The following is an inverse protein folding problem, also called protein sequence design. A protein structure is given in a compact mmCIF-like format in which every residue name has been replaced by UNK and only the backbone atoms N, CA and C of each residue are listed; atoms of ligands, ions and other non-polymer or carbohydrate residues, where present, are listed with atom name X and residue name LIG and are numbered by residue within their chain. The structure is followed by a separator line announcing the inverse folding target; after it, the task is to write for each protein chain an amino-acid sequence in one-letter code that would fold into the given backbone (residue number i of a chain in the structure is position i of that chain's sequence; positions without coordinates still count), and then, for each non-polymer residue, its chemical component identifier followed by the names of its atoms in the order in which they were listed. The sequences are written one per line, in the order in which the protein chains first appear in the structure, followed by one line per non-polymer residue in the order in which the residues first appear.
data_IF_763751812201
#
_entry.id   IF_763751812201
#
_cell.length_a   1.000
_cell.length_b   1.000
_cell.length_c   1.000
_cell.angle_alpha   90.00
_cell.angle_beta   90.00
_cell.angle_gamma   90.00
#
_symmetry.space_group_name_H-M   'P 1'
#
loop_
_entity.id
_entity.type
_entity.pdbx_description
1 polymer ?
#
# COMPACT_ATOMS: atom_id res chain seq x y z
N UNK A 1 -9.05 -7.83 -29.12
CA UNK A 1 -8.45 -7.59 -27.66
C UNK A 1 -8.15 -6.43 -26.95
N UNK A 2 -8.72 -5.38 -26.70
CA UNK A 2 -7.90 -4.29 -26.41
C UNK A 2 -6.44 -3.87 -25.51
N UNK A 3 -5.96 -3.65 -26.20
CA UNK A 3 -4.25 -3.62 -25.47
C UNK A 3 -3.77 -2.52 -24.23
N UNK A 4 -5.22 -2.49 -23.17
CA UNK A 4 -4.94 -1.91 -22.63
C UNK A 4 -4.22 -2.28 -20.65
N UNK A 5 -3.09 -2.02 -20.87
CA UNK A 5 -2.55 -2.31 -19.25
C UNK A 5 -3.15 -1.58 -18.28
N UNK A 6 -3.89 -1.09 -18.02
CA UNK A 6 -4.70 0.11 -16.83
C UNK A 6 -6.54 -0.26 -17.00
N UNK A 7 -7.01 -0.68 -16.02
CA UNK A 7 -8.27 -0.34 -15.53
C UNK A 7 -8.72 0.67 -15.02
N UNK A 8 -10.33 1.81 -14.49
CA UNK A 8 -10.70 2.28 -13.88
C UNK A 8 -10.90 1.41 -13.16
N UNK A 9 -11.06 1.48 -11.78
CA UNK A 9 -11.64 0.40 -10.76
C UNK A 9 -12.89 1.23 -10.19
N UNK A 10 -12.16 2.48 -9.80
CA UNK A 10 -13.17 3.42 -9.08
C UNK A 10 -13.03 5.02 -9.46
N UNK A 11 -13.63 6.08 -9.47
CA UNK A 11 -13.31 7.16 -9.36
C UNK A 11 -14.09 7.95 -8.81
N UNK A 12 -13.64 9.43 -7.62
CA UNK A 12 -14.73 9.75 -6.44
C UNK A 12 -13.99 10.74 -5.89
N UNK A 13 -14.82 10.99 -4.92
CA UNK A 13 -13.67 12.39 -3.94
C UNK A 13 -12.82 11.52 -2.98
N UNK A 14 -12.01 11.84 -2.56
CA UNK A 14 -11.08 11.02 -1.43
C UNK A 14 -11.64 11.15 -0.14
N UNK A 15 -11.77 10.01 0.75
CA UNK A 15 -12.34 9.42 2.12
C UNK A 15 -11.35 10.50 2.84
N UNK A 16 -10.14 10.83 2.80
CA UNK A 16 -8.61 11.50 3.63
C UNK A 16 -9.54 12.91 3.79
N UNK A 17 -9.58 13.83 2.77
CA UNK A 17 -10.23 14.95 2.94
C UNK A 17 -11.75 15.49 2.24
N UNK A 18 -12.49 14.57 1.75
CA UNK A 18 -13.81 14.82 1.57
C UNK A 18 -14.03 15.60 0.56
N UNK A 19 -13.03 16.17 -0.44
CA UNK A 19 -12.91 17.21 -1.29
C UNK A 19 -12.44 16.98 -2.67
N UNK A 20 -10.89 16.82 -2.70
CA UNK A 20 -10.13 15.93 -3.63
C UNK A 20 -10.43 14.64 -4.25
N UNK A 21 -10.58 15.46 -5.83
CA UNK A 21 -10.82 13.97 -6.59
C UNK A 21 -9.81 13.44 -6.89
N UNK A 22 -10.45 11.77 -6.71
CA UNK A 22 -9.45 10.45 -7.32
C UNK A 22 -9.93 9.62 -8.16
N UNK A 23 -8.57 8.97 -8.51
CA UNK A 23 -9.07 7.76 -9.03
C UNK A 23 -7.88 6.69 -8.34
N UNK A 24 -9.05 5.38 -8.16
CA UNK A 24 -8.23 4.09 -8.34
C UNK A 24 -7.95 2.96 -9.55
N UNK A 25 -6.79 3.16 -9.99
CA UNK A 25 -6.72 1.91 -11.19
C UNK A 25 -5.69 0.86 -10.84
N UNK A 26 -5.95 -0.24 -11.66
CA UNK A 26 -5.48 -1.64 -11.39
C UNK A 26 -4.63 -1.93 -13.05
N UNK A 27 -3.70 -2.02 -12.68
CA UNK A 27 -2.72 -3.26 -13.56
C UNK A 27 -2.45 -4.59 -13.79
N UNK A 28 -2.84 -5.30 -14.79
CA UNK A 28 -2.85 -6.83 -14.56
C UNK A 28 -1.64 -7.49 -15.09
N UNK A 29 -0.60 -6.69 -15.34
CA UNK A 29 0.61 -7.43 -15.67
C UNK A 29 1.84 -6.73 -14.51
N UNK A 30 2.35 -7.83 -14.52
CA UNK A 30 3.81 -7.31 -13.46
C UNK A 30 4.84 -8.40 -13.58
N UNK A 31 6.08 -7.19 -14.07
CA UNK A 31 7.59 -8.04 -14.08
C UNK A 31 7.92 -7.96 -12.45
N UNK A 32 7.36 -7.21 -11.33
CA UNK A 32 8.14 -6.87 -10.45
C UNK A 32 8.64 -8.48 -9.36
N UNK A 33 9.45 -8.38 -9.29
CA UNK A 33 10.32 -9.90 -8.75
C UNK A 33 10.29 -9.93 -7.29
N UNK A 34 9.78 -8.91 -6.66
CA UNK A 34 9.49 -9.20 -5.15
C UNK A 34 7.96 -9.79 -5.34
N UNK A 35 7.05 -9.11 -6.16
CA UNK A 35 5.63 -9.59 -5.50
C UNK A 35 5.06 -10.50 -6.56
N UNK A 36 5.63 -11.11 -7.71
CA UNK A 36 5.15 -11.62 -9.15
C UNK A 36 4.24 -11.01 -9.45
N UNK A 37 3.50 -11.65 -10.42
CA UNK A 37 2.27 -10.94 -11.05
C UNK A 37 1.31 -11.17 -10.71
N UNK A 38 1.21 -10.51 -9.18
CA UNK A 38 0.42 -9.52 -8.90
C UNK A 38 -0.91 -8.45 -9.76
N UNK A 39 -2.23 -8.40 -9.15
CA UNK A 39 -2.53 -7.21 -9.74
C UNK A 39 -2.41 -6.05 -8.98
N UNK A 40 -1.29 -5.27 -9.44
CA UNK A 40 -1.16 -3.71 -8.78
C UNK A 40 -2.53 -2.38 -9.28
N UNK A 41 -2.98 -2.24 -7.83
CA UNK A 41 -3.86 -1.05 -7.85
C UNK A 41 -3.03 0.19 -7.61
N UNK A 42 -3.49 1.68 -8.09
CA UNK A 42 -3.06 2.52 -7.69
C UNK A 42 -4.02 3.67 -7.49
N UNK A 43 -4.06 4.34 -5.96
CA UNK A 43 -4.89 5.03 -5.41
C UNK A 43 -4.40 6.61 -5.97
N UNK A 44 -4.87 7.51 -6.76
CA UNK A 44 -3.68 8.65 -7.24
C UNK A 44 -5.25 9.60 -7.55
N UNK A 45 -4.26 11.18 -7.33
CA UNK A 45 -5.45 12.39 -8.00
C UNK A 45 -5.69 11.78 -9.33
N UNK A 46 -7.30 12.21 -9.44
CA UNK A 46 -7.57 11.80 -10.87
C UNK A 46 -6.79 13.39 -11.53
N UNK A 47 -7.08 14.55 -10.95
CA UNK A 47 -6.85 15.89 -11.51
C UNK A 47 -4.92 15.96 -11.73
N UNK A 48 -4.25 15.88 -10.72
CA UNK A 48 -2.56 16.14 -10.68
C UNK A 48 -2.10 15.13 -10.59
N UNK A 49 -0.81 15.02 -11.65
CA UNK A 49 0.11 13.62 -11.68
C UNK A 49 0.73 13.59 -10.79
N UNK A 50 1.16 12.58 -10.13
CA UNK A 50 1.27 11.84 -8.70
C UNK A 50 2.92 12.72 -8.49
N UNK A 51 3.65 12.95 -9.21
CA UNK A 51 4.84 13.74 -9.06
C UNK A 51 4.87 15.32 -9.00
N UNK A 52 3.94 15.93 -9.48
CA UNK A 52 3.35 17.05 -9.03
C UNK A 52 2.88 17.03 -7.89
N UNK A 53 1.98 16.51 -7.33
CA UNK A 53 1.16 16.29 -6.19
C UNK A 53 2.23 16.11 -5.05
N UNK A 54 3.30 15.22 -5.17
CA UNK A 54 4.16 15.33 -4.59
C UNK A 54 4.96 16.65 -3.89
N UNK A 55 5.42 16.54 -5.16
CA UNK A 55 6.02 18.12 -5.37
C UNK A 55 5.47 19.02 -4.44
N UNK A 56 4.19 19.48 -4.27
CA UNK A 56 2.93 20.30 -3.86
C UNK A 56 3.34 20.18 -2.98
N UNK A 57 2.99 18.60 -1.63
CA UNK A 57 2.96 17.84 -0.95
C UNK A 57 1.19 18.09 -0.81
N UNK A 58 0.82 17.91 -2.54
CA UNK A 58 -1.17 17.96 -1.88
C UNK A 58 -1.18 16.34 -2.55
N UNK A 59 -0.11 15.25 -2.11
CA UNK A 59 -0.47 13.86 -2.26
C UNK A 59 -1.16 13.49 -1.28
N UNK A 60 -1.30 14.35 0.49
CA UNK A 60 -2.12 14.22 1.06
C UNK A 60 -3.53 13.22 0.69
N UNK A 61 -4.42 14.08 0.37
CA UNK A 61 -5.24 13.26 -0.71
C UNK A 61 -5.31 12.05 -0.93
N UNK A 62 -4.29 11.03 -1.07
CA UNK A 62 -4.29 10.41 -1.49
C UNK A 62 -3.35 9.14 -0.71
N UNK A 63 -2.19 9.79 0.09
CA UNK A 63 -1.54 9.36 1.47
C UNK A 63 -2.11 9.69 2.77
N UNK A 64 -3.29 10.77 3.08
CA UNK A 64 -3.21 11.13 4.06
C UNK A 64 -2.06 11.72 5.18
N UNK A 65 -2.21 11.23 6.68
CA UNK A 65 -1.08 11.54 7.49
C UNK A 65 0.24 10.73 7.27
N UNK A 66 -0.35 9.98 6.28
CA UNK A 66 1.65 8.97 5.72
C UNK A 66 2.73 9.91 6.40
N UNK A 67 3.52 8.94 7.25
CA UNK A 67 4.98 9.67 7.74
C UNK A 67 5.81 9.87 6.60
N UNK A 68 5.25 8.77 5.64
CA UNK A 68 6.94 8.88 4.41
C UNK A 68 6.69 9.70 3.13
N UNK A 69 5.58 10.37 3.18
CA UNK A 69 5.14 11.21 2.11
C UNK A 69 6.33 12.26 2.37
N UNK A 70 6.53 12.52 3.41
CA UNK A 70 7.35 14.07 3.58
C UNK A 70 6.66 14.95 4.08
N UNK A 71 6.97 16.09 4.35
CA UNK A 71 6.09 17.65 4.92
C UNK A 71 6.74 18.44 5.06
N UNK A 72 6.42 19.80 3.76
CA UNK A 72 6.99 20.61 3.81
C UNK A 72 6.91 21.95 4.27
N UNK A 73 5.91 22.12 5.12
CA UNK A 73 6.06 22.51 6.48
C UNK A 73 6.48 22.56 7.70
N UNK A 74 6.71 21.10 7.97
CA UNK A 74 7.80 20.83 8.55
C UNK A 74 8.92 20.87 8.49
N UNK A 75 9.19 20.98 7.03
CA UNK A 75 11.17 20.38 6.42
C UNK A 75 11.24 19.03 6.45
N UNK A 76 10.16 18.04 6.77
CA UNK A 76 10.11 16.70 7.01
C UNK A 76 10.80 15.88 5.63
N UNK A 77 11.55 15.28 5.43
CA UNK A 77 12.11 14.63 3.56
C UNK A 77 11.19 13.60 3.79
N UNK A 78 10.51 13.52 2.35
CA UNK A 78 10.09 11.83 2.04
C UNK A 78 10.74 10.78 1.98
N UNK A 79 10.05 9.82 2.90
CA UNK A 79 10.62 8.32 2.79
C UNK A 79 10.20 7.29 1.80
N UNK A 80 9.32 7.41 1.74
CA UNK A 80 8.64 6.33 1.02
C UNK A 80 9.05 5.52 0.04
N UNK A 81 8.73 4.46 0.22
CA UNK A 81 10.17 3.45 -0.88
C UNK A 81 9.50 3.75 -2.45
N UNK A 82 8.38 3.94 -2.96
CA UNK A 82 7.76 3.63 -3.89
C UNK A 82 8.68 5.10 -4.60
N UNK A 83 9.09 4.65 -5.93
CA UNK A 83 9.73 4.99 -6.91
C UNK A 83 8.35 6.55 -7.74
N UNK A 84 8.69 7.21 -7.49
CA UNK A 84 7.30 8.21 -8.18
C UNK A 84 7.38 8.26 -9.89
N UNK A 85 8.12 7.62 -10.36
CA UNK A 85 7.82 7.60 -11.79
C UNK A 85 6.75 6.15 -11.83
N UNK A 86 6.66 5.01 -11.33
CA UNK A 86 5.77 4.31 -11.80
C UNK A 86 3.99 4.78 -11.58
N UNK A 87 4.09 5.52 -10.35
CA UNK A 87 2.29 5.49 -10.29
C UNK A 87 2.47 6.87 -11.38
N UNK A 88 3.66 7.86 -11.39
CA UNK A 88 2.91 8.70 -13.11
C UNK A 88 3.05 8.25 -14.32
N UNK A 89 3.54 7.00 -14.69
CA UNK A 89 3.88 5.98 -16.00
C UNK A 89 1.81 5.87 -15.66
N UNK A 90 1.42 5.09 -13.94
CA UNK A 90 0.12 4.78 -14.44
C UNK A 90 -1.00 5.52 -15.06
N UNK A 91 -0.48 6.92 -14.23
CA UNK A 91 -1.33 7.98 -14.22
C UNK A 91 -1.17 8.55 -15.78
N UNK A 92 -0.35 8.56 -16.43
CA UNK A 92 -0.20 9.15 -17.81
C UNK A 92 -0.94 8.36 -18.58
N UNK A 93 -1.52 6.84 -18.67
CA UNK A 93 -1.81 6.08 -18.96
C UNK A 93 -3.54 6.55 -19.40
N UNK A 94 -3.95 6.57 -18.14
CA UNK A 94 -5.35 6.90 -17.62
C UNK A 94 -5.88 8.54 -18.17
N UNK A 95 -4.95 9.11 -18.20
CA UNK A 95 -4.89 11.01 -18.39
C UNK A 95 -5.26 10.59 -19.79
N UNK A 96 -4.53 10.13 -21.06
CA UNK A 96 -4.39 10.06 -22.44
C UNK A 96 -5.42 9.29 -22.80
N UNK A 97 -6.79 8.84 -22.03
CA UNK A 97 -7.93 7.68 -22.17
C UNK A 97 -7.62 6.56 -22.16
N UNK A 98 -6.16 6.01 -22.23
CA UNK A 98 -5.61 4.68 -22.25
C UNK A 98 -5.98 3.51 -21.00
N UNK A 99 -7.34 4.11 -20.37
CA UNK A 99 -7.36 2.76 -19.00
C UNK A 99 -9.33 2.51 -19.52
N UNK A 100 -9.08 1.27 -19.60
CA UNK A 100 -10.24 0.35 -19.68
C UNK A 100 -11.73 0.76 -18.55
N UNK A 101 -13.04 0.87 -18.91
CA UNK A 101 -13.60 0.83 -17.80
C UNK A 101 -13.44 -0.29 -16.78
N UNK A 102 -14.24 -0.10 -15.81
CA UNK A 102 -14.10 -1.05 -14.47
C UNK A 102 -14.76 -2.66 -15.37
N UNK A 103 -13.85 -3.89 -15.18
CA UNK A 103 -14.74 -4.96 -15.32
C UNK A 103 -13.89 -5.92 -14.62
N UNK A 104 -14.92 -6.64 -13.52
CA UNK A 104 -14.74 -7.29 -12.13
C UNK A 104 -13.84 -8.72 -12.64
N UNK A 105 -14.26 -9.45 -14.06
CA UNK A 105 -13.70 -10.72 -14.55
C UNK A 105 -12.34 -10.91 -14.16
N UNK A 106 -11.29 -10.13 -14.56
CA UNK A 106 -9.87 -10.06 -14.73
C UNK A 106 -9.39 -10.36 -12.81
N UNK A 107 -10.01 -9.58 -12.36
CA UNK A 107 -10.13 -10.19 -10.55
C UNK A 107 -10.00 -11.76 -10.12
N UNK A 108 -10.85 -12.44 -10.89
CA UNK A 108 -11.43 -13.53 -10.84
C UNK A 108 -10.32 -14.63 -10.59
N UNK A 109 -9.94 -15.43 -9.81
CA UNK A 109 -9.11 -15.72 -9.39
C UNK A 109 -7.14 -15.65 -9.27
N UNK A 110 -6.98 -14.29 -9.24
CA UNK A 110 -6.27 -13.32 -9.22
C UNK A 110 -5.63 -13.18 -7.99
N UNK A 111 -4.44 -13.09 -7.38
CA UNK A 111 -3.66 -12.49 -6.56
C UNK A 111 -3.52 -10.96 -6.49
N UNK A 112 -4.62 -9.79 -5.53
CA UNK A 112 -4.26 -8.41 -5.74
C UNK A 112 -3.60 -7.82 -4.69
N UNK A 113 -2.82 -6.87 -5.00
CA UNK A 113 -1.95 -5.55 -3.93
C UNK A 113 -3.01 -5.13 -4.31
N UNK A 114 -3.13 -4.65 -3.11
CA UNK A 114 -4.38 -3.64 -3.14
C UNK A 114 -2.84 -1.73 -1.86
N UNK A 115 -3.13 -0.82 -2.84
CA UNK A 115 -2.53 -0.32 -2.65
C UNK A 115 -0.82 0.19 -2.80
N UNK A 116 -0.45 -0.39 -4.44
CA UNK A 116 1.20 -0.58 -4.44
C UNK A 116 1.89 1.07 -4.72
N UNK A 117 0.41 2.34 -4.70
CA UNK A 117 0.72 3.68 -4.29
C UNK A 117 -0.46 4.27 -3.75
N UNK A 118 -0.23 4.81 -2.60
CA UNK A 118 -1.59 5.35 -2.09
C UNK A 118 -2.38 4.60 -1.31
N UNK A 119 -2.65 4.86 -0.34
CA UNK A 119 -3.31 4.28 1.23
C UNK A 119 -4.93 4.02 1.00
N UNK A 120 -5.41 3.14 0.75
CA UNK A 120 -6.45 2.34 0.49
C UNK A 120 -7.88 3.07 0.93
N UNK A 121 -7.78 3.19 2.52
CA UNK A 121 -8.35 4.31 2.73
C UNK A 121 -8.74 5.80 2.50
N UNK A 122 -7.99 6.01 1.24
CA UNK A 122 -8.48 6.87 0.18
C UNK A 122 -9.96 7.08 -0.19
N UNK A 123 -9.99 5.70 -0.73
CA UNK A 123 -11.18 5.09 -1.26
C UNK A 123 -12.28 4.23 0.05
N UNK A 124 -13.86 4.17 -0.59
CA UNK A 124 -14.68 3.52 -0.11
C UNK A 124 -14.26 2.11 0.49
N UNK A 125 -14.14 1.52 1.30
CA UNK A 125 -14.46 0.60 1.82
C UNK A 125 -14.88 -0.74 0.67
N UNK A 126 -15.95 -0.70 0.19
CA UNK A 126 -16.72 -1.06 -0.30
C UNK A 126 -15.95 -1.77 -2.24
N UNK A 127 -15.12 -0.53 -2.32
CA UNK A 127 -14.33 -0.35 -3.97
C UNK A 127 -13.49 -1.98 -3.25
N UNK A 128 -12.42 -2.50 -2.33
CA UNK A 128 -11.69 -3.24 -1.43
C UNK A 128 -12.30 -4.64 -1.48
N UNK A 129 -13.52 -4.55 -0.92
CA UNK A 129 -14.33 -5.81 -0.37
C UNK A 129 -14.81 -5.96 -1.89
N UNK A 130 -15.24 -4.82 -3.19
CA UNK A 130 -15.97 -6.34 -4.28
C UNK A 130 -14.83 -6.93 -4.73
N UNK A 131 -13.47 -6.42 -5.16
CA UNK A 131 -12.36 -6.73 -5.41
C UNK A 131 -11.85 -8.18 -4.52
N UNK A 132 -11.95 -7.73 -3.16
CA UNK A 132 -11.40 -9.38 -2.40
C UNK A 132 -12.35 -10.34 -2.32
N UNK A 133 -13.73 -10.27 -2.71
CA UNK A 133 -14.61 -11.17 -2.91
C UNK A 133 -14.39 -11.84 -4.28
N UNK A 134 -13.75 -11.43 -5.18
CA UNK A 134 -13.68 -12.37 -6.55
C UNK A 134 -12.24 -12.84 -6.52
N UNK A 135 -10.95 -11.75 -5.60
CA UNK A 135 -9.56 -11.92 -6.03
C UNK A 135 -9.34 -13.34 -5.25
N UNK A 136 -8.50 -14.28 -5.31
CA UNK A 136 -7.77 -15.50 -4.80
C UNK A 136 -7.60 -14.70 -3.31
N UNK A 137 -6.81 -13.78 -3.00
CA UNK A 137 -6.00 -13.32 -1.88
C UNK A 137 -5.96 -12.03 -2.26
N UNK A 138 -5.83 -11.05 -1.30
CA UNK A 138 -5.48 -9.45 -1.48
C UNK A 138 -4.15 -9.76 0.09
N UNK A 139 -3.45 -8.43 -0.48
CA UNK A 139 -2.58 -8.06 0.43
C UNK A 139 -2.49 -6.19 -0.06
N UNK A 140 -2.09 -5.79 1.36
CA UNK A 140 -1.93 -4.45 1.58
C UNK A 140 -1.72 -3.76 2.56
N UNK A 141 -1.20 -2.40 2.61
CA UNK A 141 -1.45 -1.68 4.13
C UNK A 141 -1.98 -0.01 4.04
N UNK A 142 -2.59 -0.02 5.01
CA UNK A 142 -2.81 1.30 5.82
C UNK A 142 -2.08 1.63 6.59
N UNK A 143 -2.05 3.30 7.04
CA UNK A 143 -1.36 4.60 7.87
C UNK A 143 -2.01 4.99 8.23
N UNK A 144 -3.75 4.66 7.83
CA UNK A 144 -5.01 5.38 8.13
C UNK A 144 -5.27 4.43 8.81
N UNK A 145 -5.03 3.43 9.87
CA UNK A 145 -5.73 2.25 10.28
C UNK A 145 -6.20 3.34 11.77
N UNK A 146 -5.58 3.73 12.40
CA UNK A 146 -6.04 4.66 13.21
C UNK A 146 -7.52 5.31 13.54
N UNK A 147 -8.20 6.29 12.07
CA UNK A 147 -9.18 6.49 11.18
C UNK A 147 -9.72 6.52 10.81
N UNK A 148 -9.35 5.22 9.68
CA UNK A 148 -10.06 4.79 8.46
C UNK A 148 -11.55 3.72 8.87
N UNK A 149 -12.27 3.40 8.23
CA UNK A 149 -13.03 2.75 8.47
C UNK A 149 -12.68 1.06 8.68
N UNK A 150 -13.20 0.55 10.16
CA UNK A 150 -12.56 -0.59 10.93
C UNK A 150 -12.65 -1.44 9.84
N UNK A 151 -13.44 -1.69 9.55
CA UNK A 151 -13.50 -3.18 8.23
C UNK A 151 -12.19 -3.27 7.48
N UNK A 152 -11.14 -2.48 7.49
CA UNK A 152 -9.75 -2.22 6.37
C UNK A 152 -8.93 -3.74 7.42
N UNK A 153 -9.32 -3.66 8.21
CA UNK A 153 -8.21 -5.09 9.15
C UNK A 153 -8.15 -6.34 8.62
N UNK A 154 -9.73 -6.45 7.92
CA UNK A 154 -10.34 -7.87 7.02
C UNK A 154 -9.08 -7.91 5.61
N UNK A 155 -9.04 -6.35 5.44
CA UNK A 155 -8.07 -6.59 3.95
C UNK A 155 -6.60 -5.87 3.86
N UNK A 156 -6.26 -5.10 5.01
CA UNK A 156 -4.87 -4.62 4.94
C UNK A 156 -4.55 -4.66 6.17
N UNK A 157 -2.88 -4.87 6.07
CA UNK A 157 -2.54 -4.51 7.65
C UNK A 157 -2.37 -3.18 8.23
N UNK A 158 -2.12 -2.73 9.09
CA UNK A 158 -1.56 -1.65 9.79
C UNK A 158 -0.17 -1.71 9.57
N UNK A 159 0.07 -0.43 8.54
CA UNK A 159 1.16 0.00 8.45
C UNK A 159 1.61 0.95 10.12
N UNK A 160 2.47 0.10 10.87
CA UNK A 160 3.14 0.44 11.81
C UNK A 160 4.35 0.84 12.21
N UNK A 161 4.50 2.15 12.35
CA UNK A 161 6.13 2.77 12.37
C UNK A 161 6.35 2.52 13.66
N UNK A 162 6.13 1.79 14.32
CA UNK A 162 6.89 1.90 15.83
C UNK A 162 6.11 -0.08 16.44
N UNK A 163 6.98 -0.18 17.79
CA UNK A 163 6.32 -1.38 18.28
C UNK A 163 5.22 -0.94 18.89
N UNK A 164 4.66 0.36 19.71
CA UNK A 164 3.46 0.81 20.23
C UNK A 164 2.53 0.78 18.65
N UNK A 165 2.81 1.85 17.73
CA UNK A 165 2.44 1.11 16.88
C UNK A 165 1.93 -0.19 16.75
N UNK A 166 2.16 -1.47 16.82
CA UNK A 166 1.87 -2.35 16.31
C UNK A 166 1.07 -3.04 18.06
N UNK A 167 1.45 -2.69 19.23
CA UNK A 167 0.54 -2.91 20.16
C UNK A 167 -0.67 -2.68 20.17
N UNK A 168 -1.12 -0.79 19.50
CA UNK A 168 -1.79 -0.75 19.66
C UNK A 168 -2.97 -0.84 18.13
N UNK A 169 -2.22 -1.29 16.88
CA UNK A 169 -2.96 -1.89 16.44
C UNK A 169 -3.41 -3.01 16.11
N UNK A 170 -2.96 -4.15 17.32
CA UNK A 170 -3.41 -5.39 17.29
C UNK A 170 -4.86 -5.26 18.13
N UNK A 171 -4.81 -4.48 19.46
CA UNK A 171 -6.01 -4.02 20.13
C UNK A 171 -7.19 -3.77 19.88
N UNK A 172 -6.29 -2.63 18.41
CA UNK A 172 -7.42 -2.57 16.75
C UNK A 172 -8.11 -3.89 15.91
N UNK A 173 -7.21 -4.66 16.40
CA UNK A 173 -8.04 -5.76 15.44
C UNK A 173 -7.33 -6.43 14.30
N UNK A 174 -6.38 -5.39 13.55
CA UNK A 174 -5.58 -5.30 12.86
C UNK A 174 -4.43 -6.31 13.19
N UNK A 175 -3.78 -6.69 12.02
CA UNK A 175 -2.31 -7.24 12.18
C UNK A 175 -1.65 -6.26 11.54
N UNK A 176 0.06 -6.42 11.75
CA UNK A 176 0.66 -5.07 11.62
C UNK A 176 1.82 -5.60 10.64
N UNK A 177 2.46 -4.55 10.38
CA UNK A 177 3.55 -4.83 9.22
C UNK A 177 4.59 -3.46 9.59
N UNK A 178 5.84 -4.13 9.92
CA UNK A 178 6.69 -3.52 10.68
C UNK A 178 7.82 -3.14 10.17
N UNK A 179 8.45 -2.08 9.39
CA UNK A 179 9.91 -1.78 9.18
C UNK A 179 10.56 -1.57 10.52
N UNK A 180 12.44 -2.17 10.14
CA UNK A 180 13.42 -2.11 11.17
C UNK A 180 14.42 -2.19 10.49
N UNK A 181 15.18 -1.44 11.40
CA UNK A 181 16.85 -0.87 11.02
C UNK A 181 17.51 -1.76 10.67
N UNK A 182 18.55 -1.84 9.43
CA UNK A 182 19.66 -2.91 9.06
C UNK A 182 19.96 -2.83 10.42
N UNK A 183 20.30 -4.55 10.35
CA UNK A 183 20.50 -5.79 11.08
C UNK A 183 19.71 -5.39 12.97
N UNK A 184 19.14 -4.53 13.05
CA UNK A 184 18.32 -4.87 14.34
C UNK A 184 17.52 -6.08 14.42
N UNK A 185 17.29 -6.18 15.53
CA UNK A 185 16.57 -7.63 16.03
C UNK A 185 15.17 -7.92 15.46
N UNK A 186 14.87 -8.98 15.25
CA UNK A 186 13.56 -9.19 14.82
C UNK A 186 12.45 -9.34 16.24
N UNK A 187 11.41 -8.28 16.00
CA UNK A 187 10.80 -8.30 17.14
C UNK A 187 9.80 -9.44 17.62
N UNK A 188 9.58 -9.48 18.83
CA UNK A 188 8.87 -10.33 19.61
C UNK A 188 7.45 -10.30 18.98
N UNK A 189 6.91 -11.31 18.70
CA UNK A 189 5.35 -11.68 18.28
C UNK A 189 5.15 -11.30 17.05
N UNK A 190 6.58 -11.24 15.99
CA UNK A 190 6.25 -10.91 14.32
C UNK A 190 7.34 -12.09 13.99
N UNK A 191 6.72 -12.46 12.57
CA UNK A 191 7.63 -13.23 11.99
C UNK A 191 8.06 -12.42 10.70
N UNK A 192 9.72 -12.90 10.11
CA UNK A 192 10.58 -12.20 9.44
C UNK A 192 9.78 -12.26 8.27
N UNK A 193 9.96 -11.36 7.12
CA UNK A 193 9.28 -10.95 6.15
C UNK A 193 10.59 -11.80 4.79
N UNK A 194 9.75 -13.66 4.21
CA UNK A 194 10.86 -14.52 3.60
C UNK A 194 11.19 -13.68 2.53
N UNK A 195 10.55 -12.57 1.82
CA UNK A 195 11.41 -12.00 0.69
C UNK A 195 12.79 -11.07 0.75
N UNK A 196 13.00 -11.16 2.11
CA UNK A 196 14.77 -10.19 2.90
C UNK A 196 15.67 -11.27 4.30
N UNK A 197 14.66 -12.70 3.85
CA UNK A 197 15.36 -13.53 4.79
C UNK A 197 16.37 -13.96 4.24
N UNK A 198 17.56 -13.95 5.09
CA UNK A 198 19.02 -14.73 4.05
C UNK A 198 19.51 -14.19 3.48
N UNK A 199 19.63 -12.97 2.78
CA UNK A 199 19.98 -12.57 1.41
C UNK A 199 19.45 -13.39 0.21
N UNK A 200 19.41 -14.50 0.37
CA UNK A 200 18.67 -15.45 -0.85
C UNK A 200 17.63 -15.70 -0.93
N UNK A 201 17.04 -15.65 -0.25
CA UNK A 201 15.61 -16.03 0.42
C UNK A 201 14.79 -15.72 -0.87
N UNK A 202 13.75 -16.21 -2.22
CA UNK A 202 13.13 -15.82 -2.95
C UNK A 202 11.98 -15.52 -3.23
N UNK A 203 11.04 -15.83 -1.95
CA UNK A 203 9.71 -16.47 -2.06
C UNK A 203 8.91 -14.97 -2.64
N UNK A 204 7.88 -14.93 -3.07
CA UNK A 204 7.18 -13.78 -4.02
C UNK A 204 6.09 -13.79 -2.98
N UNK A 205 5.86 -12.57 -2.66
CA UNK A 205 4.65 -12.15 -1.95
C UNK A 205 3.03 -12.69 -2.60
N UNK A 206 3.05 -13.13 -4.30
CA UNK A 206 2.37 -13.97 -4.72
C UNK A 206 2.30 -15.35 -4.22
N UNK A 207 3.53 -15.61 -3.76
CA UNK A 207 3.22 -16.57 -2.88
C UNK A 207 2.76 -16.89 -1.75
N UNK A 208 4.00 -15.93 -0.75
CA UNK A 208 3.51 -15.69 0.47
C UNK A 208 1.98 -15.61 0.98
N UNK A 209 1.82 -14.17 0.31
CA UNK A 209 0.24 -13.53 0.99
C UNK A 209 0.54 -13.25 2.37
N UNK A 210 1.51 -13.30 2.83
CA UNK A 210 1.05 -13.00 4.81
C UNK A 210 0.82 -11.23 4.76
N UNK A 211 0.97 -10.75 3.83
CA UNK A 211 1.00 -9.19 3.79
C UNK A 211 -0.99 -8.94 3.36
N UNK A 212 -1.67 -9.40 3.64
CA UNK A 212 -3.56 -9.55 3.85
C UNK A 212 -3.44 -9.02 5.08
N UNK A 213 -5.08 -8.38 5.15
CA UNK A 213 -5.95 -8.31 6.35
C UNK A 213 -6.03 -9.83 7.28
N UNK A 214 -6.92 -9.83 8.18
CA UNK A 214 -7.23 -10.81 9.03
C UNK A 214 -7.89 -11.64 8.19
N UNK A 215 -8.91 -11.50 7.21
CA UNK A 215 -9.64 -12.39 6.28
C UNK A 215 -9.04 -13.60 5.90
N UNK A 216 -7.56 -13.78 5.29
CA UNK A 216 -6.74 -14.01 4.59
C UNK A 216 -6.23 -15.43 5.07
N UNK A 217 -6.75 -15.42 6.65
CA UNK A 217 -6.51 -17.36 6.73
C UNK A 217 -5.27 -16.49 7.26
N UNK A 218 -4.32 -15.51 7.77
CA UNK A 218 -2.78 -15.77 8.19
C UNK A 218 -2.78 -15.12 9.19
N UNK A 219 -2.42 -15.47 10.40
CA UNK A 219 -2.18 -15.20 11.36
C UNK A 219 -1.37 -13.88 12.52
N UNK A 220 -0.17 -14.31 11.68
CA UNK A 220 1.02 -13.81 12.03
C UNK A 220 1.64 -12.03 11.50
N UNK A 221 1.43 -10.96 12.77
CA UNK A 221 2.45 -9.99 12.01
C UNK A 221 3.53 -9.78 11.90
N UNK A 222 3.79 -9.03 10.78
CA UNK A 222 4.84 -9.38 9.86
C UNK A 222 6.26 -8.07 9.96
N UNK A 223 7.24 -7.76 10.50
CA UNK A 223 8.68 -7.42 10.53
C UNK A 223 9.36 -7.64 8.97
N UNK A 224 9.85 -6.56 8.56
CA UNK A 224 10.96 -6.67 7.00
C UNK A 224 12.12 -5.51 7.75
N UNK A 225 13.65 -6.33 7.61
CA UNK A 225 14.26 -5.44 7.73
C UNK A 225 14.38 -4.20 6.40
N UNK A 226 14.70 -2.92 6.39
CA UNK A 226 14.84 -1.76 5.79
C UNK A 226 16.04 -2.31 4.27
N UNK A 227 15.29 -2.44 3.00
CA UNK A 227 16.13 -2.68 2.11
C UNK A 227 15.70 -2.27 0.67
N UNK A 228 16.97 -2.10 0.13
CA UNK A 228 16.39 -0.73 -1.25
C UNK A 228 17.41 0.07 -1.49
N UNK A 229 17.49 1.23 -2.32
CA UNK A 229 18.57 2.50 -2.86
C UNK A 229 18.56 2.93 -1.16
N UNK A 230 17.33 3.14 -0.35
CA UNK A 230 17.20 4.20 0.48
C UNK A 230 17.39 3.64 2.06
N UNK A 231 17.83 2.61 1.90
CA UNK A 231 17.91 0.94 3.33
C UNK A 231 18.85 2.06 4.38
N UNK A 232 19.58 2.73 3.91
CA UNK A 232 20.34 3.41 4.78
C UNK A 232 19.81 4.58 5.20
N UNK A 233 19.39 5.34 4.85
CA UNK A 233 18.64 6.51 4.88
C UNK A 233 17.61 6.29 6.16
N UNK A 234 16.99 5.02 5.86
CA UNK A 234 15.89 4.84 6.91
C UNK A 234 16.46 4.82 8.40
N UNK A 235 15.68 5.79 9.32
CA UNK A 235 15.45 5.77 10.59
C UNK A 235 14.52 5.56 11.41
N UNK A 236 14.39 4.55 11.87
CA UNK A 236 13.18 3.74 13.02
C UNK A 236 12.75 5.11 13.87
N UNK A 237 11.19 5.53 13.37
CA UNK A 237 10.81 6.50 14.34
C UNK A 237 11.49 6.71 15.71
N UNK A 238 11.53 7.13 16.58
CA UNK A 238 11.54 7.07 18.03
C UNK A 238 10.35 6.41 18.74
N UNK A 239 10.73 6.04 20.02
CA UNK A 239 9.50 5.78 20.70
C UNK A 239 8.67 7.22 20.55
N UNK A 240 7.63 7.64 20.45
CA UNK A 240 7.26 8.61 21.03
C UNK A 240 6.79 8.13 22.83
N UNK A 241 7.44 9.16 23.24
CA UNK A 241 7.37 9.09 24.84
C UNK A 241 6.03 9.95 24.68
N UNK A 242 5.02 9.49 24.34
CA UNK A 242 3.45 9.87 25.21
C UNK A 242 3.74 10.62 26.19
#
# INVERSE_FOLDING_TARGET
MSNYGTMVVWSGVSELDGVTPIVVLASFESSNVKTGNMIQTWILRSDVAPNVAITEGTDSAVCGSCVHRGDKSTGRKRTCYVNPRTPASVWRAFNRGNARPFDAAPFKGRKVRIGAYGDPAAAPFEVWARIAELATSVTGYTHQWRTCDPRFAKLTMASADSMDDYRVARRMGYRAFVVRELGAAKPQGLVQCPATEGKSNTVQCIDCMQCGGTDNGRKASISIEVHGATARAFKALPLAVI
#
